data_IF_362658852830
#
_entry.id   IF_362658852830
#
_cell.length_a   1.000
_cell.length_b   1.000
_cell.length_c   1.000
_cell.angle_alpha   90.00
_cell.angle_beta   90.00
_cell.angle_gamma   90.00
#
_symmetry.space_group_name_H-M   'P 1'
#
loop_
_entity.id
_entity.type
_entity.pdbx_description
1 polymer ?
#
# COMPACT_ATOMS: atom_id res chain seq x y z
N UNK A 1 -12.62 36.15 -1.49
CA UNK A 1 -12.07 35.70 -0.35
C UNK A 1 -12.91 35.89 0.75
N UNK A 2 -13.05 34.70 1.76
CA UNK A 2 -14.34 34.71 2.96
C UNK A 2 -13.25 35.78 3.87
N UNK A 3 -13.98 35.72 5.13
CA UNK A 3 -13.38 36.39 6.41
C UNK A 3 -13.89 35.54 7.22
N UNK A 4 -13.01 35.21 8.75
CA UNK A 4 -12.44 34.83 9.80
C UNK A 4 -12.85 32.93 9.52
N UNK A 5 -13.90 32.12 10.61
CA UNK A 5 -13.39 31.32 10.68
C UNK A 5 -13.60 30.34 9.02
N UNK A 6 -14.34 30.71 8.14
CA UNK A 6 -14.95 30.22 7.07
C UNK A 6 -13.51 29.98 5.89
N UNK A 7 -12.91 31.03 6.34
CA UNK A 7 -11.71 31.33 5.16
C UNK A 7 -10.81 29.85 5.40
N UNK A 8 -10.91 30.10 6.97
CA UNK A 8 -9.91 28.75 7.88
C UNK A 8 -10.02 27.67 7.86
N UNK A 9 -11.59 27.43 7.15
CA UNK A 9 -11.95 25.83 6.70
C UNK A 9 -11.29 25.54 5.35
N UNK A 10 -11.81 26.56 4.51
CA UNK A 10 -11.24 26.46 3.21
C UNK A 10 -10.04 26.19 2.81
N UNK A 11 -9.10 26.82 3.87
CA UNK A 11 -7.52 26.59 3.81
C UNK A 11 -6.93 25.90 4.21
N UNK A 12 -7.68 24.79 5.34
CA UNK A 12 -7.17 23.70 5.66
C UNK A 12 -7.58 22.35 5.14
N UNK A 13 -9.19 23.22 4.08
CA UNK A 13 -9.21 21.58 3.32
C UNK A 13 -8.34 22.10 2.31
N UNK A 14 -7.98 23.07 1.48
CA UNK A 14 -7.23 23.36 0.80
C UNK A 14 -5.58 22.33 0.61
N UNK A 15 -4.89 22.23 1.96
CA UNK A 15 -4.42 21.19 2.14
C UNK A 15 -4.44 19.90 2.17
N UNK A 16 -5.22 19.64 1.70
CA UNK A 16 -5.49 18.00 1.58
C UNK A 16 -5.19 17.18 0.05
N UNK A 17 -4.31 16.30 -0.17
CA UNK A 17 -3.94 15.92 -1.02
C UNK A 17 -5.10 15.82 -2.42
N UNK A 18 -4.50 16.57 -3.12
CA UNK A 18 -5.43 16.32 -4.48
C UNK A 18 -6.68 17.08 -4.27
N UNK A 19 -7.06 18.40 -3.48
CA UNK A 19 -8.49 19.02 -2.96
C UNK A 19 -7.61 20.82 -3.44
N UNK A 20 -7.73 21.07 -4.67
CA UNK A 20 -7.23 22.79 -5.15
C UNK A 20 -8.68 23.52 -4.56
N UNK A 21 -8.04 24.79 -4.60
CA UNK A 21 -8.80 25.97 -4.06
C UNK A 21 -10.40 25.49 -4.57
N UNK A 22 -10.93 25.28 -5.26
CA UNK A 22 -12.44 25.37 -6.13
C UNK A 22 -13.25 23.78 -5.16
N UNK A 23 -12.13 22.94 -5.09
CA UNK A 23 -12.69 21.68 -3.88
C UNK A 23 -12.98 22.14 -2.66
N UNK A 24 -11.66 22.84 -1.93
CA UNK A 24 -11.94 22.97 -0.66
C UNK A 24 -13.01 24.48 -0.31
N UNK A 25 -13.48 24.72 -1.52
CA UNK A 25 -14.29 25.81 -0.78
C UNK A 25 -15.82 25.08 -1.09
N UNK A 26 -15.82 24.45 -2.55
CA UNK A 26 -16.98 23.60 -2.58
C UNK A 26 -17.45 22.19 -0.89
N UNK A 27 -16.20 22.42 -0.82
CA UNK A 27 -16.17 21.28 0.34
C UNK A 27 -17.01 21.96 1.57
N UNK A 28 -16.07 22.97 1.77
CA UNK A 28 -16.41 24.10 2.74
C UNK A 28 -17.88 24.65 3.32
N UNK A 29 -18.17 24.76 1.83
CA UNK A 29 -20.20 25.14 1.64
C UNK A 29 -20.95 24.01 1.96
N UNK A 30 -20.71 22.80 1.74
CA UNK A 30 -21.14 21.91 1.26
C UNK A 30 -21.48 21.24 3.32
N UNK A 31 -20.05 21.71 3.75
CA UNK A 31 -20.47 21.33 5.13
C UNK A 31 -20.81 22.62 5.84
N UNK A 32 -21.17 23.49 5.39
CA UNK A 32 -21.66 24.54 6.40
C UNK A 32 -23.31 24.49 6.15
N UNK A 33 -24.02 23.87 5.05
CA UNK A 33 -24.91 23.20 4.61
C UNK A 33 -25.61 21.58 4.92
N UNK A 34 -24.77 21.22 5.84
CA UNK A 34 -25.09 19.71 6.12
C UNK A 34 -25.73 19.82 7.36
N UNK A 35 -26.28 18.93 7.78
CA UNK A 35 -27.00 18.47 8.97
C UNK A 35 -25.79 18.57 10.37
N UNK A 36 -25.59 19.43 11.09
CA UNK A 36 -24.96 19.63 12.27
C UNK A 36 -24.03 18.28 12.99
N UNK A 37 -25.31 17.25 13.07
CA UNK A 37 -24.94 16.21 13.67
C UNK A 37 -24.04 15.45 12.56
N UNK A 38 -23.83 15.37 11.00
CA UNK A 38 -23.23 14.77 10.05
C UNK A 38 -21.90 15.35 10.29
N UNK A 39 -22.08 16.31 10.55
CA UNK A 39 -20.35 17.30 10.81
C UNK A 39 -19.51 17.10 11.66
N UNK A 40 -20.49 17.36 13.02
CA UNK A 40 -20.09 16.23 14.22
C UNK A 40 -19.73 15.25 14.22
N UNK A 41 -20.05 13.95 13.80
CA UNK A 41 -19.58 13.10 13.12
C UNK A 41 -18.10 13.07 12.77
N UNK A 42 -18.30 13.38 11.88
CA UNK A 42 -17.28 13.80 10.99
C UNK A 42 -15.87 14.08 11.50
N UNK A 43 -16.08 14.91 12.26
CA UNK A 43 -14.84 15.69 12.95
C UNK A 43 -14.72 14.91 14.77
N UNK A 44 -15.27 14.08 15.05
CA UNK A 44 -14.80 12.83 15.57
C UNK A 44 -14.30 11.86 15.36
N UNK A 45 -14.82 10.97 13.77
CA UNK A 45 -14.38 9.97 13.50
C UNK A 45 -12.63 10.56 12.86
N UNK A 46 -12.72 11.88 12.47
CA UNK A 46 -11.53 12.24 12.11
C UNK A 46 -10.03 12.47 13.40
N UNK A 47 -10.67 12.94 14.50
CA UNK A 47 -9.91 12.61 15.93
C UNK A 47 -9.72 11.19 16.39
N UNK A 48 -10.75 10.68 16.51
CA UNK A 48 -10.64 9.01 16.84
C UNK A 48 -10.04 8.21 16.07
N UNK A 49 -9.74 8.42 14.75
CA UNK A 49 -8.33 7.58 13.96
C UNK A 49 -7.18 8.38 13.79
N UNK A 50 -6.37 9.10 14.53
CA UNK A 50 -5.42 10.09 15.06
C UNK A 50 -4.82 9.16 16.25
N UNK A 51 -6.14 8.96 17.30
CA UNK A 51 -6.04 8.84 18.65
C UNK A 51 -5.81 7.08 18.65
N UNK A 52 -6.66 6.28 17.76
CA UNK A 52 -6.55 5.32 17.95
C UNK A 52 -5.90 4.25 16.97
N UNK A 53 -5.86 4.47 15.64
CA UNK A 53 -5.26 3.67 14.51
C UNK A 53 -3.84 4.04 14.89
N UNK A 54 -2.90 3.03 14.93
CA UNK A 54 -1.04 3.12 14.91
C UNK A 54 -0.89 1.94 13.54
N UNK A 55 0.10 1.53 13.39
CA UNK A 55 0.82 0.60 12.70
C UNK A 55 1.14 -0.75 13.64
N UNK A 56 0.67 -2.11 13.30
CA UNK A 56 1.11 -3.20 13.53
C UNK A 56 2.54 -3.15 13.03
N UNK A 57 2.75 -3.65 14.73
CA UNK A 57 4.05 -3.87 15.32
C UNK A 57 5.02 -5.22 14.67
N UNK A 58 4.13 -6.21 13.84
CA UNK A 58 4.71 -7.46 13.41
C UNK A 58 4.47 -6.66 11.78
N UNK A 59 3.85 -5.99 11.30
CA UNK A 59 3.45 -5.89 9.45
C UNK A 59 3.59 -4.60 8.58
N UNK A 60 3.37 -4.02 9.57
CA UNK A 60 3.30 -2.35 9.35
C UNK A 60 1.37 -2.15 8.62
N UNK A 61 0.98 -2.82 8.54
CA UNK A 61 -0.11 -2.43 8.27
C UNK A 61 -1.04 -1.49 9.18
N UNK A 62 -2.00 -1.11 9.13
CA UNK A 62 -3.09 -0.32 10.07
C UNK A 62 -3.64 -0.97 11.06
N UNK A 63 -3.90 -0.39 12.29
CA UNK A 63 -3.96 -1.82 13.20
C UNK A 63 -4.48 -0.43 14.20
N UNK A 64 -5.75 -1.27 15.07
CA UNK A 64 -5.88 -0.39 16.18
C UNK A 64 -5.36 -0.80 17.51
N UNK A 65 -5.07 -2.30 17.68
CA UNK A 65 -4.48 -2.87 18.37
C UNK A 65 -2.84 -3.61 18.17
N UNK A 66 -2.19 -3.49 18.60
CA UNK A 66 -0.66 -3.69 18.50
C UNK A 66 -0.10 -5.08 17.11
N UNK A 67 -1.20 -5.84 17.14
CA UNK A 67 -1.25 -6.12 15.70
C UNK A 67 -2.78 -6.28 15.11
N UNK A 68 -2.30 -6.53 14.08
CA UNK A 68 -3.25 -5.90 13.10
C UNK A 68 -4.33 -7.64 12.72
N UNK A 69 -5.58 -7.81 12.13
CA UNK A 69 -6.31 -8.85 11.96
C UNK A 69 -5.18 -9.71 11.54
N UNK A 70 -5.28 -9.48 10.68
CA UNK A 70 -4.41 -10.09 9.78
C UNK A 70 -2.99 -11.27 10.19
N UNK A 71 -2.50 -10.59 11.27
CA UNK A 71 -1.28 -11.34 12.11
C UNK A 71 -1.48 -11.49 12.99
N UNK A 72 -2.89 -11.75 13.56
CA UNK A 72 -3.29 -12.23 14.62
C UNK A 72 -4.11 -13.82 14.10
N UNK A 73 -4.45 -13.56 12.96
CA UNK A 73 -5.57 -15.01 12.21
C UNK A 73 -4.75 -15.82 12.13
N UNK A 74 -4.41 -17.39 12.94
CA UNK A 74 -3.47 -18.08 12.87
C UNK A 74 -4.63 -19.17 11.67
N UNK A 75 -5.27 -19.43 10.95
CA UNK A 75 -5.38 -19.68 9.47
C UNK A 75 -4.74 -19.04 8.96
N UNK A 76 -3.69 -18.45 8.86
CA UNK A 76 -2.90 -17.42 7.47
C UNK A 76 -1.91 -18.35 7.69
N UNK A 77 -1.20 -18.48 6.41
CA UNK A 77 0.16 -19.55 6.67
C UNK A 77 1.20 -18.08 6.47
N UNK A 78 1.33 -18.48 7.61
CA UNK A 78 3.04 -17.56 8.07
C UNK A 78 4.39 -17.72 7.40
N UNK A 79 4.37 -18.83 6.99
CA UNK A 79 5.66 -19.28 5.95
C UNK A 79 5.91 -18.38 4.36
N UNK A 80 4.71 -17.66 4.11
CA UNK A 80 4.54 -16.93 2.90
C UNK A 80 4.14 -15.49 3.12
N UNK A 81 5.55 -14.55 2.85
CA UNK A 81 5.19 -13.15 3.15
C UNK A 81 4.86 -12.15 1.77
N UNK A 82 3.91 -11.59 1.64
CA UNK A 82 3.59 -10.88 0.56
C UNK A 82 4.25 -9.45 1.18
N UNK A 83 5.29 -8.64 0.66
CA UNK A 83 6.15 -7.67 0.92
C UNK A 83 4.94 -6.62 -0.55
N UNK A 84 4.30 -5.40 0.31
CA UNK A 84 3.95 -4.35 -0.32
C UNK A 84 4.39 -2.82 0.25
N UNK A 85 4.27 -1.83 -0.55
CA UNK A 85 4.91 -0.58 -0.24
C UNK A 85 3.56 0.13 1.09
N UNK A 86 2.67 -0.01 0.59
CA UNK A 86 1.37 0.86 1.59
C UNK A 86 0.53 -0.36 1.94
N UNK A 87 -0.35 0.72 3.21
CA UNK A 87 -1.41 -0.31 3.98
C UNK A 87 -2.46 -0.37 2.58
N UNK A 88 -2.52 0.70 1.65
CA UNK A 88 -3.57 0.65 0.66
C UNK A 88 -3.69 -1.05 -0.28
N UNK A 89 -2.11 -1.07 -0.24
CA UNK A 89 -1.82 -2.85 -0.76
C UNK A 89 -2.19 -3.51 -0.28
N UNK A 90 -2.04 -3.66 1.20
CA UNK A 90 -2.92 -5.18 1.75
C UNK A 90 -4.65 -4.92 1.42
N UNK A 91 -5.23 -3.83 1.20
CA UNK A 91 -6.73 -3.92 0.80
C UNK A 91 -6.57 -4.53 -0.48
N UNK A 92 -5.65 -3.62 -1.23
CA UNK A 92 -6.47 -4.62 -2.70
C UNK A 92 -6.34 -5.82 -2.62
N UNK A 93 -5.22 -6.89 -2.29
CA UNK A 93 -4.39 -7.90 -2.35
C UNK A 93 -5.91 -8.80 -1.57
N UNK A 94 -6.37 -8.12 -0.45
CA UNK A 94 -7.28 -8.79 0.23
C UNK A 94 -8.48 -9.00 -0.37
N UNK A 95 -8.82 -7.88 -1.46
CA UNK A 95 -9.85 -7.77 -1.71
C UNK A 95 -10.36 -9.58 -3.09
N UNK A 96 -8.93 -9.77 -3.21
CA UNK A 96 -9.02 -11.10 -4.02
C UNK A 96 -9.57 -12.35 -3.04
N UNK A 97 -9.45 -12.23 -1.88
CA UNK A 97 -9.86 -13.03 -1.01
C UNK A 97 -8.75 -14.80 -1.63
N UNK A 98 -8.02 -14.74 -2.16
CA UNK A 98 -7.39 -16.12 -2.52
C UNK A 98 -6.49 -15.87 -1.83
N UNK A 99 -5.47 -14.94 -1.42
CA UNK A 99 -4.11 -15.03 -0.46
C UNK A 99 -4.44 -15.35 0.71
N UNK A 100 -3.46 -16.07 1.48
CA UNK A 100 -3.72 -16.65 2.85
C UNK A 100 -2.36 -17.02 3.53
N UNK A 101 -1.23 -16.10 2.96
CA UNK A 101 -0.18 -15.36 3.70
C UNK A 101 -0.12 -14.24 4.31
N UNK A 102 0.72 -13.88 4.97
CA UNK A 102 0.82 -12.79 5.74
C UNK A 102 1.94 -11.59 4.75
N UNK A 103 1.59 -10.48 5.36
CA UNK A 103 1.84 -9.27 4.56
C UNK A 103 3.25 -8.65 5.29
N UNK A 104 3.76 -7.70 4.75
CA UNK A 104 4.99 -7.15 5.40
C UNK A 104 4.93 -5.57 4.51
N UNK A 105 4.40 -4.54 5.23
CA UNK A 105 3.83 -3.13 4.57
C UNK A 105 5.70 -2.44 5.17
N UNK A 106 6.29 -1.84 4.33
CA UNK A 106 7.45 -1.07 3.63
C UNK A 106 7.70 0.28 3.92
N UNK A 107 5.93 1.11 4.10
CA UNK A 107 5.95 2.51 4.46
C UNK A 107 6.27 3.36 3.10
N UNK A 108 6.83 2.48 2.05
CA UNK A 108 7.02 2.93 0.79
C UNK A 108 8.05 2.19 -0.25
N UNK A 109 8.25 3.25 -1.07
CA UNK A 109 9.32 2.54 -1.77
C UNK A 109 10.72 3.58 -1.79
N UNK A 110 12.04 2.81 -2.35
CA UNK A 110 13.42 3.32 -2.39
C UNK A 110 12.79 4.28 -3.59
N UNK A 111 13.23 5.75 -2.79
CA UNK A 111 13.41 6.87 -3.91
C UNK A 111 14.46 7.91 -4.03
N UNK A 112 15.62 7.32 -4.28
CA UNK A 112 16.52 8.92 -4.41
C UNK A 112 16.12 10.28 -4.70
N UNK A 113 15.22 10.36 -5.54
CA UNK A 113 14.29 11.86 -5.99
C UNK A 113 14.06 12.35 -4.98
N UNK A 114 12.89 11.53 -3.89
CA UNK A 114 12.49 12.04 -2.79
C UNK A 114 13.10 11.63 -1.67
N UNK A 115 14.45 11.51 -1.73
CA UNK A 115 15.15 11.27 -0.81
C UNK A 115 14.92 10.01 0.14
N UNK A 116 14.32 8.93 -0.44
CA UNK A 116 14.05 7.73 0.67
C UNK A 116 14.42 6.77 0.29
N UNK A 117 15.82 6.59 1.06
CA UNK A 117 16.83 5.21 1.52
C UNK A 117 16.15 4.41 1.85
N UNK A 118 16.78 3.24 1.85
CA UNK A 118 16.47 1.67 2.32
C UNK A 118 16.29 1.95 4.19
N UNK A 119 17.09 2.58 4.80
CA UNK A 119 17.12 2.92 5.86
C UNK A 119 15.77 3.97 6.18
N UNK A 120 14.74 4.50 5.37
CA UNK A 120 13.51 5.22 6.42
C UNK A 120 12.43 4.03 5.27
N UNK A 121 12.88 2.96 5.32
CA UNK A 121 11.49 1.30 4.96
C UNK A 121 11.78 0.86 6.19
N UNK A 122 10.75 -0.21 6.54
CA UNK A 122 10.55 -1.01 7.26
C UNK A 122 11.05 -2.36 6.94
N UNK A 123 13.01 -2.21 6.36
CA UNK A 123 13.14 -3.39 5.74
C UNK A 123 13.98 -4.25 6.86
N UNK A 124 14.76 -3.29 7.79
CA UNK A 124 15.16 -3.81 8.77
C UNK A 124 13.76 -4.95 9.62
N UNK A 125 13.23 -4.96 9.80
CA UNK A 125 12.13 -5.51 10.72
C UNK A 125 11.69 -6.16 9.90
N UNK A 126 11.52 -6.29 8.70
CA UNK A 126 11.40 -7.58 7.11
C UNK A 126 12.27 -8.46 7.70
N UNK A 127 13.79 -8.03 7.81
CA UNK A 127 15.35 -9.13 7.84
C UNK A 127 15.23 -9.81 9.08
N UNK A 128 14.34 -9.37 9.85
CA UNK A 128 14.33 -9.88 11.36
C UNK A 128 13.06 -10.94 11.10
N UNK A 129 11.98 -10.65 10.69
CA UNK A 129 11.12 -11.56 10.34
C UNK A 129 11.49 -12.84 10.00
N UNK A 130 12.65 -12.42 8.53
CA UNK A 130 12.95 -13.40 8.18
C UNK A 130 14.28 -14.29 8.66
N UNK A 131 14.84 -14.10 9.55
CA UNK A 131 16.05 -14.42 10.40
C UNK A 131 15.82 -15.74 11.11
N UNK A 132 14.43 -16.49 11.48
CA UNK A 132 14.00 -17.34 12.34
C UNK A 132 14.18 -19.03 11.32
N UNK A 133 13.82 -18.48 9.98
CA UNK A 133 14.02 -19.63 8.70
C UNK A 133 12.60 -19.81 8.81
N UNK A 134 11.62 -19.94 9.01
CA UNK A 134 9.87 -19.98 9.26
C UNK A 134 9.39 -19.06 7.45
N UNK A 135 9.77 -18.45 7.28
CA UNK A 135 9.51 -17.83 5.70
C UNK A 135 10.16 -18.95 4.67
N UNK A 136 9.06 -19.58 4.03
CA UNK A 136 9.67 -20.24 2.83
C UNK A 136 9.30 -19.41 1.50
N UNK A 137 8.91 -18.66 1.24
CA UNK A 137 8.29 -17.91 -0.02
C UNK A 137 7.93 -16.00 0.49
N UNK A 138 8.98 -15.47 -0.13
CA UNK A 138 8.74 -13.49 -0.22
C UNK A 138 8.32 -13.38 -1.66
N UNK A 139 6.76 -12.90 -1.89
CA UNK A 139 6.38 -11.98 -2.66
C UNK A 139 6.81 -10.92 -2.52
N UNK A 140 7.08 -10.26 -3.21
CA UNK A 140 8.32 -8.98 -3.59
C UNK A 140 6.62 -8.40 -4.37
N UNK A 141 5.12 -7.54 -3.89
CA UNK A 141 4.23 -6.97 -4.82
C UNK A 141 4.28 -5.30 -4.31
N UNK A 142 5.79 -4.92 -4.77
CA UNK A 142 6.04 -3.28 -5.57
C UNK A 142 4.89 -3.28 -6.52
N UNK A 143 4.96 -1.81 -6.07
CA UNK A 143 4.19 -0.59 -7.42
C UNK A 143 4.96 -1.44 -8.38
N UNK A 144 4.67 -1.62 -9.82
CA UNK A 144 5.32 -2.08 -11.38
C UNK A 144 6.04 -0.71 -11.84
N UNK A 145 6.09 -0.14 -11.16
CA UNK A 145 7.25 1.49 -11.57
C UNK A 145 8.32 1.45 -11.49
N UNK A 146 9.22 2.25 -11.55
CA UNK A 146 10.40 2.49 -11.58
C UNK A 146 11.06 2.47 -9.83
N UNK A 147 10.40 3.25 -8.84
CA UNK A 147 10.99 2.83 -7.68
C UNK A 147 10.32 1.57 -6.95
N UNK A 148 9.52 1.25 -7.09
CA UNK A 148 8.93 0.06 -7.23
C UNK A 148 9.68 -1.51 -7.45
N UNK A 149 10.11 -1.54 -8.35
CA UNK A 149 11.17 -2.34 -9.35
C UNK A 149 12.20 -2.35 -8.88
N UNK A 150 12.87 -0.94 -8.40
CA UNK A 150 14.10 -0.92 -7.50
C UNK A 150 14.56 -1.27 -6.44
N UNK A 151 12.90 -1.32 -5.61
CA UNK A 151 12.94 -2.02 -4.49
C UNK A 151 13.03 -3.46 -3.94
N UNK A 152 12.25 -4.12 -5.35
CA UNK A 152 12.16 -5.36 -5.52
C UNK A 152 13.64 -5.51 -5.64
N UNK A 153 14.54 -5.36 -6.79
CA UNK A 153 15.75 -5.63 -6.85
C UNK A 153 16.13 -5.78 -5.82
N UNK A 154 16.22 -4.34 -4.95
CA UNK A 154 16.89 -4.08 -3.87
C UNK A 154 16.91 -5.48 -2.84
N UNK A 155 15.51 -5.46 -2.52
CA UNK A 155 15.39 -6.61 -1.59
C UNK A 155 15.77 -7.78 -1.98
N UNK A 156 15.14 -8.17 -3.03
CA UNK A 156 15.68 -9.46 -3.76
C UNK A 156 17.47 -10.04 -3.96
N UNK A 157 18.06 -9.47 -4.43
CA UNK A 157 19.32 -9.23 -3.71
C UNK A 157 19.67 -9.92 -2.25
N UNK A 158 19.10 -8.83 -1.30
CA UNK A 158 19.68 -8.94 0.09
C UNK A 158 18.92 -10.03 1.09
N UNK A 159 18.00 -10.45 -0.04
CA UNK A 159 17.29 -11.85 0.65
C UNK A 159 17.65 -13.59 0.14
N UNK A 160 18.32 -13.19 -0.83
CA UNK A 160 18.89 -14.20 -1.86
C UNK A 160 20.21 -15.26 -1.04
N UNK A 161 21.04 -14.86 -0.33
CA UNK A 161 21.80 -15.68 0.00
C UNK A 161 21.32 -16.21 1.67
N UNK A 162 19.77 -16.09 1.53
CA UNK A 162 18.95 -16.91 2.70
C UNK A 162 18.56 -17.98 2.29
N UNK A 163 18.19 -18.24 0.82
CA UNK A 163 17.57 -19.39 0.03
C UNK A 163 15.91 -19.82 0.57
N UNK A 164 15.52 -18.47 0.22
CA UNK A 164 14.06 -17.88 0.31
C UNK A 164 13.74 -17.75 -1.30
N UNK A 165 12.97 -18.80 -1.66
CA UNK A 165 11.97 -18.54 -2.79
C UNK A 165 10.92 -16.92 -2.52
N UNK A 166 11.70 -16.22 -3.87
CA UNK A 166 11.72 -14.95 -4.08
C UNK A 166 10.55 -14.77 -5.57
N UNK A 167 9.33 -14.07 -5.33
CA UNK A 167 8.10 -13.97 -6.26
C UNK A 167 7.45 -12.77 -6.64
N UNK A 168 7.26 -12.49 -7.63
CA UNK A 168 6.57 -11.47 -8.39
C UNK A 168 5.05 -11.72 -8.63
N UNK A 169 4.10 -10.78 -8.21
CA UNK A 169 2.77 -11.07 -8.98
C UNK A 169 3.08 -11.04 -10.57
N UNK A 170 2.38 -11.78 -11.60
CA UNK A 170 2.73 -11.73 -12.78
C UNK A 170 2.18 -10.27 -13.49
N UNK A 171 3.06 -9.90 -14.45
CA UNK A 171 2.90 -8.49 -14.32
C UNK A 171 2.20 -8.91 -16.51
N UNK A 172 1.29 -8.26 -17.11
CA UNK A 172 0.87 -8.36 -18.56
C UNK A 172 -0.56 -7.59 -18.70
N UNK A 173 -0.78 -8.19 -20.08
CA UNK A 173 -2.46 -7.59 -20.47
C UNK A 173 -3.51 -7.78 -19.11
N UNK A 174 -4.29 -6.70 -18.89
CA UNK A 174 -5.25 -7.02 -18.40
C UNK A 174 -6.24 -8.00 -18.91
N UNK A 175 -7.28 -8.65 -18.02
CA UNK A 175 -7.97 -9.33 -17.89
C UNK A 175 -9.56 -8.55 -19.23
N UNK A 176 -10.22 -8.98 -19.87
CA UNK A 176 -11.10 -7.81 -20.75
C UNK A 176 -10.64 -6.84 -21.64
N UNK A 177 -8.98 -6.30 -21.60
CA UNK A 177 -8.70 -5.68 -22.49
C UNK A 177 -8.09 -5.86 -24.01
N UNK A 178 -8.25 -5.05 -24.81
CA UNK A 178 -7.97 -5.51 -26.01
C UNK A 178 -6.33 -5.02 -26.59
N UNK A 179 -5.80 -6.30 -27.28
CA UNK A 179 -3.97 -5.60 -27.60
C UNK A 179 -3.85 -4.46 -28.14
N UNK A 180 -4.46 -3.75 -29.31
CA UNK A 180 -4.32 -2.55 -30.20
C UNK A 180 -4.24 -1.68 -29.01
N UNK A 181 -5.03 -1.19 -27.25
CA UNK A 181 -5.34 -0.51 -26.75
C UNK A 181 -3.91 -0.93 -25.53
N UNK A 182 -3.13 -1.74 -25.73
CA UNK A 182 -1.97 -1.89 -24.49
C UNK A 182 -0.76 -0.78 -25.14
N UNK A 183 -0.04 -0.76 -24.08
CA UNK A 183 1.52 0.34 -24.57
C UNK A 183 2.34 -1.00 -24.41
N UNK A 184 3.78 -0.72 -25.32
CA UNK A 184 4.71 -1.30 -25.63
C UNK A 184 5.29 -2.30 -24.28
N UNK A 185 5.00 -1.45 -23.40
CA UNK A 185 5.61 -1.93 -21.89
C UNK A 185 5.26 -2.92 -21.53
N UNK A 186 3.53 -3.06 -21.11
CA UNK A 186 2.89 -3.94 -21.20
C UNK A 186 2.98 -4.95 -21.58
N UNK A 187 2.76 -4.83 -23.05
CA UNK A 187 3.05 -5.69 -24.38
C UNK A 187 4.29 -6.08 -24.17
N UNK A 188 5.31 -6.06 -23.46
CA UNK A 188 6.45 -6.63 -23.98
C UNK A 188 6.42 -7.39 -23.07
N UNK A 189 6.17 -7.34 -21.46
CA UNK A 189 6.03 -7.98 -20.03
C UNK A 189 5.02 -8.60 -20.54
N UNK A 190 3.90 -9.13 -21.25
CA UNK A 190 3.36 -9.95 -20.96
C UNK A 190 4.26 -11.25 -21.99
N UNK A 191 4.86 -10.65 -23.52
CA UNK A 191 5.15 -11.66 -23.70
C UNK A 191 6.12 -12.32 -23.22
N UNK A 192 7.02 -11.70 -22.46
CA UNK A 192 8.18 -12.10 -21.88
C UNK A 192 8.06 -12.73 -20.29
N UNK A 193 6.55 -12.93 -19.90
CA UNK A 193 6.07 -13.39 -19.22
C UNK A 193 4.94 -14.72 -19.61
N UNK A 194 5.27 -15.21 -20.56
CA UNK A 194 4.36 -15.55 -21.33
C UNK A 194 3.88 -17.05 -21.10
N UNK A 195 2.85 -18.26 -20.93
CA UNK A 195 2.83 -18.94 -19.80
C UNK A 195 2.47 -20.28 -21.54
N UNK A 196 3.18 -21.90 -21.10
CA UNK A 196 2.48 -22.56 -22.27
C UNK A 196 0.95 -22.40 -21.88
N UNK A 197 0.19 -23.06 -22.87
CA UNK A 197 -1.09 -23.65 -22.75
C UNK A 197 -0.73 -25.00 -22.77
N UNK A 198 -1.33 -25.43 -21.68
CA UNK A 198 -1.50 -26.97 -21.34
C UNK A 198 -2.82 -27.60 -22.00
N UNK A 199 -3.23 -28.17 -22.77
CA UNK A 199 -4.37 -28.56 -23.65
C UNK A 199 -5.07 -29.04 -22.71
#
# INVERSE_FOLDING_TARGET
MYEGIVQDLIDELGLLPGVGPKGAQRIAFYLLAADPADVRRLSSVLLEVIEKVKFCRVCGNVAQEDECRICRDQRRDPSVICVVEEPKDVAAIEKIREFRGRYHVLGGAISPIDGVGPDDLRIKELMTRLADGSVTELILATDPNLEGEATAAYLARMVKPMGLRVTRPASGLPVGGELEYADEVTLGRAFEGRRLLDA
#
